data_IF_739612891321
#
_entry.id   IF_739612891321
#
_cell.length_a   1.000
_cell.length_b   1.000
_cell.length_c   1.000
_cell.angle_alpha   90.00
_cell.angle_beta   90.00
_cell.angle_gamma   90.00
#
_symmetry.space_group_name_H-M   'P 1'
#
loop_
_entity.id
_entity.type
_entity.pdbx_description
1 polymer ?
#
# COMPACT_ATOMS: atom_id res chain seq x y z
N UNK A 1 23.47 -35.62 -13.25
CA UNK A 1 22.47 -35.45 -12.55
C UNK A 1 23.41 -34.23 -12.24
N UNK A 2 22.79 -33.02 -12.81
CA UNK A 2 23.37 -31.65 -12.46
C UNK A 2 22.58 -30.93 -11.10
N UNK A 3 23.22 -30.79 -10.12
CA UNK A 3 22.91 -30.69 -8.92
C UNK A 3 22.74 -29.14 -9.01
N UNK A 4 21.29 -28.45 -9.50
CA UNK A 4 21.27 -26.86 -9.39
C UNK A 4 21.62 -26.06 -8.19
N UNK A 5 22.77 -25.66 -7.47
CA UNK A 5 23.23 -24.92 -6.34
C UNK A 5 22.24 -23.95 -6.43
N UNK A 6 20.44 -23.97 -5.58
CA UNK A 6 20.20 -22.57 -5.30
C UNK A 6 20.92 -21.58 -4.93
N UNK A 7 20.97 -20.34 -4.99
CA UNK A 7 21.92 -19.03 -4.56
C UNK A 7 20.74 -19.09 -3.57
N UNK A 8 21.80 -18.65 -2.33
CA UNK A 8 20.70 -18.65 -1.17
C UNK A 8 21.02 -17.26 -0.63
N UNK A 9 21.95 -16.43 -1.02
CA UNK A 9 22.20 -14.84 -1.18
C UNK A 9 20.51 -14.19 -0.99
N UNK A 10 20.79 -13.18 -0.34
CA UNK A 10 19.48 -12.37 0.13
C UNK A 10 19.86 -11.28 -0.35
N UNK A 11 18.54 -10.40 -1.32
CA UNK A 11 19.14 -9.05 -1.92
C UNK A 11 18.17 -8.48 -0.67
N UNK A 12 18.32 -6.72 -0.89
CA UNK A 12 17.39 -5.94 -0.27
C UNK A 12 17.28 -4.91 -0.96
N UNK A 13 15.83 -4.69 -1.64
CA UNK A 13 15.74 -3.45 -2.23
C UNK A 13 15.12 -2.61 -1.15
N UNK A 14 15.37 -1.33 -1.12
CA UNK A 14 14.71 -0.34 -0.15
C UNK A 14 14.60 1.07 -0.46
N UNK A 15 14.07 1.66 -0.18
CA UNK A 15 13.72 3.32 -0.95
C UNK A 15 13.53 4.72 0.50
N UNK A 16 14.25 5.73 0.19
CA UNK A 16 13.87 6.63 0.96
C UNK A 16 12.83 7.23 0.50
N UNK A 17 13.02 8.82 0.22
CA UNK A 17 11.93 10.03 0.23
C UNK A 17 11.50 9.67 -1.67
N UNK A 18 11.72 8.77 -1.91
CA UNK A 18 11.67 8.02 -3.53
C UNK A 18 10.79 6.58 -3.51
N UNK A 19 10.03 6.78 -5.02
CA UNK A 19 9.41 5.56 -5.30
C UNK A 19 10.82 4.73 -5.93
N UNK A 20 10.40 3.37 -6.00
CA UNK A 20 11.22 2.63 -6.44
C UNK A 20 10.51 0.78 -7.39
N UNK A 21 10.56 0.60 -8.55
CA UNK A 21 9.98 -0.31 -9.01
C UNK A 21 11.38 -1.25 -9.47
N UNK A 22 11.07 -2.43 -9.32
CA UNK A 22 12.41 -3.58 -9.37
C UNK A 22 11.62 -5.01 -10.22
N UNK A 23 11.91 -5.88 -10.74
CA UNK A 23 11.63 -6.75 -11.40
C UNK A 23 12.85 -7.93 -10.30
N UNK A 24 11.61 -8.64 -9.84
CA UNK A 24 12.28 -10.05 -9.26
C UNK A 24 12.85 -11.17 -10.30
N UNK A 25 13.88 -11.86 -9.77
CA UNK A 25 14.35 -13.23 -10.59
C UNK A 25 12.96 -13.77 -10.95
N UNK A 26 12.08 -14.19 -10.95
CA UNK A 26 10.64 -14.78 -11.24
C UNK A 26 10.41 -14.09 -12.11
N UNK A 27 10.32 -12.75 -12.35
CA UNK A 27 9.71 -11.99 -13.43
C UNK A 27 8.46 -11.28 -12.87
N UNK A 28 7.88 -11.29 -11.36
CA UNK A 28 7.14 -10.25 -10.60
C UNK A 28 7.68 -9.13 -10.97
N UNK A 29 6.97 -8.17 -10.94
CA UNK A 29 7.43 -6.69 -10.40
C UNK A 29 6.61 -6.14 -9.75
N UNK A 30 7.69 -4.90 -8.52
CA UNK A 30 7.20 -5.00 -6.98
C UNK A 30 7.76 -3.31 -7.55
N UNK A 31 6.72 -2.18 -7.29
CA UNK A 31 7.21 -1.04 -6.83
C UNK A 31 6.67 -0.77 -5.66
N UNK A 32 7.46 -0.52 -4.93
CA UNK A 32 8.13 0.22 -3.97
C UNK A 32 7.92 1.82 -3.01
N UNK A 33 6.91 2.36 -1.97
CA UNK A 33 6.69 3.37 -1.50
C UNK A 33 8.27 3.87 -0.92
N UNK A 34 7.56 5.25 -0.73
CA UNK A 34 8.79 5.95 0.02
C UNK A 34 8.78 4.73 1.76
N UNK A 35 10.42 5.17 1.97
CA UNK A 35 10.71 4.52 2.98
C UNK A 35 10.39 2.78 3.71
N UNK A 36 10.63 2.35 2.10
CA UNK A 36 9.97 0.83 2.25
C UNK A 36 11.14 -0.34 1.84
N UNK A 37 10.94 -1.43 2.16
CA UNK A 37 12.35 -2.27 2.00
C UNK A 37 11.53 -3.90 1.58
N UNK A 38 12.29 -4.27 0.52
CA UNK A 38 11.88 -6.08 -0.07
C UNK A 38 12.88 -6.59 -0.07
N UNK A 39 13.29 -7.83 1.13
CA UNK A 39 14.16 -8.78 0.91
C UNK A 39 13.37 -10.03 0.55
N UNK A 40 14.24 -10.68 -0.67
CA UNK A 40 14.24 -11.97 -1.49
C UNK A 40 15.68 -12.80 -1.53
N UNK A 41 15.10 -14.05 -1.87
CA UNK A 41 15.81 -14.65 -2.52
C UNK A 41 16.92 -14.43 -3.70
N UNK A 42 17.99 -14.30 -4.17
CA UNK A 42 18.74 -13.99 -5.69
C UNK A 42 18.05 -15.56 -6.07
N UNK A 43 18.42 -17.06 -5.57
CA UNK A 43 17.50 -17.77 -6.05
C UNK A 43 16.59 -18.22 -6.46
N UNK A 44 15.54 -17.18 -5.90
CA UNK A 44 14.21 -17.47 -5.88
C UNK A 44 13.44 -18.13 -6.86
N UNK A 45 13.85 -18.12 -8.11
CA UNK A 45 13.11 -18.02 -9.07
C UNK A 45 13.44 -19.65 -9.94
N UNK A 46 14.58 -20.64 -8.43
CA UNK A 46 14.02 -21.79 -8.93
C UNK A 46 13.54 -22.61 -7.26
N UNK A 47 13.34 -21.40 -6.34
CA UNK A 47 12.31 -22.40 -5.34
C UNK A 47 11.08 -22.90 -5.68
N UNK A 48 10.57 -23.77 -5.04
CA UNK A 48 9.16 -24.34 -4.73
C UNK A 48 8.09 -23.18 -4.48
N UNK A 49 8.64 -22.37 -3.72
CA UNK A 49 7.90 -21.50 -3.08
C UNK A 49 8.99 -20.00 -3.31
N UNK A 50 8.07 -18.70 -3.71
CA UNK A 50 8.84 -17.46 -4.22
C UNK A 50 8.57 -16.82 -2.87
N UNK A 51 9.34 -16.82 -2.24
CA UNK A 51 9.41 -15.90 -1.15
C UNK A 51 9.91 -14.50 -0.34
N UNK A 52 9.27 -13.39 -0.14
CA UNK A 52 9.84 -12.10 0.04
C UNK A 52 9.34 -12.17 1.49
N UNK A 53 9.66 -10.88 1.85
CA UNK A 53 9.87 -10.19 3.41
C UNK A 53 9.62 -8.56 2.48
N UNK A 54 8.33 -7.90 3.73
CA UNK A 54 8.34 -6.57 3.10
C UNK A 54 8.23 -5.30 4.47
N UNK A 55 9.11 -5.03 4.79
CA UNK A 55 8.32 -3.19 5.53
C UNK A 55 8.20 -2.34 4.42
N UNK A 56 7.22 -1.40 5.01
CA UNK A 56 6.53 -0.58 4.82
C UNK A 56 5.46 -0.53 3.59
N UNK A 57 5.39 -0.02 2.39
CA UNK A 57 4.41 -0.18 1.41
C UNK A 57 4.59 -0.73 -0.28
N UNK A 58 4.05 -1.55 -0.63
CA UNK A 58 4.43 -2.06 -2.12
C UNK A 58 3.38 -2.33 -2.48
N UNK A 59 3.35 -2.24 -4.11
CA UNK A 59 2.93 -2.83 -5.14
C UNK A 59 3.01 -4.16 -5.68
N UNK A 60 2.54 -4.98 -5.99
CA UNK A 60 3.16 -6.15 -6.26
C UNK A 60 2.22 -6.49 -7.69
N UNK A 61 2.65 -6.65 -8.99
CA UNK A 61 2.36 -7.21 -9.70
C UNK A 61 2.72 -8.63 -9.99
N UNK A 62 2.13 -9.58 -9.28
CA UNK A 62 2.31 -11.05 -9.25
C UNK A 62 2.69 -11.69 -10.93
N UNK A 63 3.68 -12.42 -10.98
CA UNK A 63 3.75 -13.03 -12.37
C UNK A 63 3.07 -14.40 -12.20
N UNK A 64 1.88 -14.85 -12.83
CA UNK A 64 1.26 -15.96 -12.82
C UNK A 64 2.04 -17.67 -12.74
N UNK A 65 1.91 -18.24 -11.95
CA UNK A 65 2.00 -19.46 -11.82
C UNK A 65 1.63 -20.66 -10.52
N UNK A 66 0.71 -21.18 -10.80
CA UNK A 66 -0.26 -22.20 -10.04
C UNK A 66 0.67 -23.18 -9.52
N UNK A 67 2.01 -23.11 -9.83
CA UNK A 67 2.82 -24.71 -9.12
C UNK A 67 3.32 -24.04 -8.38
N UNK A 68 3.87 -23.20 -7.54
CA UNK A 68 4.76 -22.06 -7.18
C UNK A 68 4.30 -20.64 -6.68
N UNK A 69 3.88 -20.87 -5.70
CA UNK A 69 3.04 -19.38 -4.84
C UNK A 69 4.20 -18.83 -4.30
N UNK A 70 3.63 -17.59 -4.63
CA UNK A 70 4.50 -16.14 -4.26
C UNK A 70 3.59 -15.65 -2.76
N UNK A 71 4.72 -15.74 -2.09
CA UNK A 71 4.67 -15.80 -0.30
C UNK A 71 5.12 -14.18 0.30
N UNK A 72 4.48 -13.52 0.63
CA UNK A 72 5.34 -12.42 1.41
C UNK A 72 4.59 -12.27 3.03
N UNK A 73 5.83 -12.21 3.45
CA UNK A 73 5.57 -11.56 4.79
C UNK A 73 5.51 -10.48 5.68
N UNK A 74 4.80 -9.81 6.04
CA UNK A 74 4.68 -8.70 5.78
C UNK A 74 3.80 -8.38 7.76
N UNK A 75 4.91 -7.92 8.30
CA UNK A 75 4.51 -8.03 10.03
C UNK A 75 4.38 -9.45 10.06
N UNK A 76 3.16 -9.52 11.13
CA UNK A 76 2.84 -10.68 11.34
C UNK A 76 1.42 -11.29 10.38
N UNK A 77 1.62 -10.95 9.33
CA UNK A 77 0.77 -11.18 8.34
C UNK A 77 1.52 -11.58 7.09
N UNK A 78 0.99 -13.50 7.02
CA UNK A 78 1.32 -13.81 5.79
C UNK A 78 0.76 -14.00 4.69
N UNK A 79 0.96 -13.42 3.55
CA UNK A 79 -0.03 -13.19 2.11
C UNK A 79 -0.01 -14.13 0.86
N UNK A 80 -0.53 -15.24 0.62
CA UNK A 80 -0.21 -15.93 -0.42
C UNK A 80 -0.59 -16.23 -1.88
N UNK A 81 -0.51 -15.83 -2.98
CA UNK A 81 -0.81 -15.26 -3.85
C UNK A 81 -0.35 -16.67 -5.11
N UNK A 82 -1.37 -16.73 -6.47
CA UNK A 82 -0.81 -17.78 -7.15
C UNK A 82 -0.62 -16.56 -8.89
N UNK A 83 -0.93 -15.54 -8.82
CA UNK A 83 -0.76 -14.12 -10.07
C UNK A 83 -1.54 -13.35 -9.55
N UNK A 84 -1.69 -11.90 -9.43
CA UNK A 84 -1.93 -11.17 -8.45
C UNK A 84 -1.72 -9.88 -8.83
N UNK A 85 -2.65 -8.95 -8.61
CA UNK A 85 -1.73 -7.28 -8.55
C UNK A 85 -2.59 -6.54 -7.30
N UNK A 86 -2.03 -6.54 -6.77
CA UNK A 86 -2.32 -5.99 -5.23
C UNK A 86 -1.02 -5.26 -4.47
N UNK A 87 -1.97 -4.62 -3.53
CA UNK A 87 -1.38 -3.30 -2.78
C UNK A 87 -1.11 -3.85 -1.00
N UNK A 88 -0.03 -3.83 -0.63
CA UNK A 88 0.64 -4.33 0.65
C UNK A 88 0.74 -2.98 1.62
N UNK A 89 0.44 -2.59 2.90
CA UNK A 89 1.10 -1.70 3.22
C UNK A 89 1.35 -1.99 4.96
N UNK A 90 2.28 -1.62 5.63
CA UNK A 90 2.56 -2.19 7.33
C UNK A 90 2.90 -1.30 7.89
N UNK A 91 1.85 -0.39 8.65
CA UNK A 91 2.07 0.66 9.87
C UNK A 91 1.98 -0.63 11.07
N UNK A 92 3.27 -0.10 11.99
CA UNK A 92 3.17 -1.03 13.06
C UNK A 92 2.71 -2.54 12.88
N UNK A 93 1.89 -2.70 14.03
CA UNK A 93 1.06 -3.93 14.03
C UNK A 93 0.48 -4.51 12.44
N UNK A 94 -0.35 -2.95 11.69
CA UNK A 94 -1.45 -2.97 10.87
C UNK A 94 -0.82 -3.94 9.71
N UNK A 95 -1.59 -4.27 8.69
CA UNK A 95 -1.34 -4.89 8.10
C UNK A 95 -2.62 -4.56 6.83
N UNK A 96 -2.65 -3.55 5.69
CA UNK A 96 -3.74 -3.75 4.73
C UNK A 96 -3.44 -4.09 3.64
N UNK A 97 -3.82 -5.17 3.09
CA UNK A 97 -3.69 -5.65 1.63
C UNK A 97 -5.17 -5.39 0.61
N UNK A 98 -4.88 -4.78 0.14
CA UNK A 98 -5.98 -4.07 -1.20
C UNK A 98 -5.50 -4.67 -2.65
N UNK A 99 -6.68 -5.57 -2.60
CA UNK A 99 -6.48 -6.43 -4.09
C UNK A 99 -7.25 -6.00 -5.46
N UNK A 100 -6.25 -5.44 -6.63
CA UNK A 100 -6.65 -5.43 -7.78
C UNK A 100 -7.20 -6.30 -9.03
N UNK A 101 -6.55 -7.30 -8.54
CA UNK A 101 -6.61 -8.80 -9.71
C UNK A 101 -6.66 -9.60 -9.10
N UNK A 102 -7.05 -10.94 -9.79
CA UNK A 102 -7.01 -12.39 -9.25
C UNK A 102 -7.36 -12.48 -7.58
N UNK A 103 -6.30 -13.60 -6.93
CA UNK A 103 -7.27 -13.71 -5.20
C UNK A 103 -5.92 -14.03 -4.28
N UNK A 104 -6.23 -13.15 -3.19
CA UNK A 104 -5.22 -13.42 -2.01
C UNK A 104 -5.62 -13.96 -0.83
N UNK A 105 -5.04 -15.19 -0.33
CA UNK A 105 -5.26 -15.50 0.89
C UNK A 105 -4.42 -14.71 1.44
N UNK A 106 -4.95 -14.41 2.82
CA UNK A 106 -4.40 -13.74 4.04
C UNK A 106 -4.55 -14.39 5.12
N UNK A 107 -3.18 -14.38 6.08
CA UNK A 107 -3.48 -15.45 7.23
C UNK A 107 -2.52 -14.35 8.32
N UNK A 108 -3.50 -14.36 9.13
CA UNK A 108 -2.71 -13.79 10.93
C UNK A 108 -3.14 -14.61 11.90
N UNK A 109 -2.40 -14.64 13.11
CA UNK A 109 -2.90 -15.46 14.12
C UNK A 109 -3.85 -17.00 14.54
N UNK A 110 -3.81 -17.84 13.72
CA UNK A 110 -4.21 -18.88 12.57
C UNK A 110 -5.77 -18.43 12.16
N UNK A 111 -5.74 -17.16 12.14
CA UNK A 111 -6.86 -16.90 11.15
C UNK A 111 -6.43 -16.90 9.56
N UNK A 112 -7.00 -16.94 8.76
CA UNK A 112 -7.49 -17.18 7.21
C UNK A 112 -8.54 -16.49 6.58
N UNK A 113 -8.34 -15.26 5.35
CA UNK A 113 -9.33 -14.63 4.45
C UNK A 113 -8.92 -14.81 3.12
N UNK A 114 -9.50 -15.18 2.24
CA UNK A 114 -9.73 -14.93 0.97
C UNK A 114 -10.12 -13.15 0.56
N UNK A 115 -9.23 -12.41 -0.06
CA UNK A 115 -9.52 -10.75 -0.20
C UNK A 115 -9.89 -11.36 -2.02
N UNK A 116 -10.79 -10.33 -2.79
CA UNK A 116 -11.17 -10.29 -4.14
C UNK A 116 -11.03 -9.13 -4.85
N UNK A 117 -10.81 -9.01 -6.07
CA UNK A 117 -10.69 -7.60 -6.26
C UNK A 117 -11.91 -6.78 -6.33
N UNK A 118 -11.66 -5.88 -5.59
CA UNK A 118 -12.23 -4.71 -5.24
C UNK A 118 -12.59 -4.67 -3.54
N UNK A 119 -12.13 -5.45 -2.85
CA UNK A 119 -11.73 -5.87 -1.73
C UNK A 119 -10.41 -5.42 -0.86
N UNK A 120 -10.27 -4.99 0.44
CA UNK A 120 -9.42 -4.49 0.90
C UNK A 120 -9.60 -5.68 2.04
N UNK A 121 -8.25 -5.63 2.81
CA UNK A 121 -8.80 -6.43 4.06
C UNK A 121 -7.57 -6.34 5.64
N UNK A 122 -7.60 -5.37 6.32
CA UNK A 122 -6.80 -4.82 7.43
C UNK A 122 -6.68 -6.12 8.41
N UNK A 123 -5.76 -6.23 8.91
CA UNK A 123 -4.91 -7.40 10.00
C UNK A 123 -4.11 -6.42 10.91
N UNK A 124 -4.97 -6.32 11.75
CA UNK A 124 -4.15 -5.84 13.56
C UNK A 124 -4.33 -6.35 14.87
N UNK A 125 -3.01 -6.91 15.19
CA UNK A 125 -3.12 -7.74 16.32
C UNK A 125 -4.31 -8.79 16.45
N UNK A 126 -4.00 -9.22 15.73
CA UNK A 126 -5.26 -10.66 15.28
C UNK A 126 -6.39 -10.64 14.89
N UNK A 127 -6.75 -9.55 14.88
CA UNK A 127 -7.94 -9.33 14.01
C UNK A 127 -7.82 -9.06 12.88
N UNK A 128 -8.84 -9.41 11.87
CA UNK A 128 -8.46 -9.60 10.63
C UNK A 128 -10.25 -8.79 10.22
N UNK A 129 -10.57 -7.76 8.89
CA UNK A 129 -11.25 -6.75 8.72
C UNK A 129 -11.22 -6.73 7.53
N UNK A 130 -12.38 -7.01 7.11
CA UNK A 130 -12.64 -7.17 5.20
C UNK A 130 -13.87 -6.08 4.85
N UNK A 131 -13.26 -5.16 3.97
CA UNK A 131 -14.45 -4.58 3.38
C UNK A 131 -14.36 -3.97 2.16
N UNK A 132 -15.29 -3.60 1.67
CA UNK A 132 -14.56 -2.95 -0.10
C UNK A 132 -14.01 -1.67 -0.08
N UNK A 133 -13.38 -1.91 -1.14
CA UNK A 133 -12.93 -0.32 -2.07
C UNK A 133 -13.75 0.58 -2.32
N UNK A 134 -13.56 2.00 -1.64
CA UNK A 134 -14.42 2.63 -2.22
C UNK A 134 -13.49 3.91 -2.62
N UNK A 135 -12.36 4.10 -2.59
CA UNK A 135 -11.47 5.20 -3.24
C UNK A 135 -10.11 4.44 -3.46
N UNK A 136 -8.48 4.78 -4.27
CA UNK A 136 -7.67 4.43 -4.44
C UNK A 136 -6.95 5.65 -4.41
N UNK A 137 -6.91 5.90 -3.32
CA UNK A 137 -5.71 6.86 -2.33
C UNK A 137 -4.28 5.81 -2.66
N UNK A 138 -4.04 4.35 -2.13
CA UNK A 138 -3.10 3.33 -1.93
C UNK A 138 -2.62 3.65 -3.52
N UNK A 139 -3.11 4.18 -4.71
CA UNK A 139 -2.46 4.12 -5.67
C UNK A 139 -1.32 5.13 -6.37
N UNK A 140 -1.64 6.25 -5.57
CA UNK A 140 -0.89 7.45 -5.99
C UNK A 140 0.95 7.26 -6.51
N UNK A 141 1.49 6.59 -5.23
CA UNK A 141 2.75 6.12 -5.84
C UNK A 141 3.04 5.47 -6.64
N UNK A 142 2.45 5.06 -7.53
CA UNK A 142 2.32 4.46 -8.72
C UNK A 142 1.43 5.21 -10.02
N UNK A 143 0.42 5.70 -9.40
CA UNK A 143 -0.21 6.56 -11.10
C UNK A 143 -0.21 7.88 -10.98
N UNK A 144 0.52 8.53 -9.90
CA UNK A 144 0.33 9.90 -9.61
C UNK A 144 -1.32 10.47 -9.26
N UNK A 145 -2.68 9.86 -9.05
CA UNK A 145 -3.67 10.00 -8.48
C UNK A 145 -4.27 9.15 -7.47
N UNK A 146 -4.62 10.77 -6.51
CA UNK A 146 -5.82 10.50 -5.34
C UNK A 146 -6.98 10.76 -6.24
N UNK A 147 -7.65 9.00 -5.85
CA UNK A 147 -9.18 8.65 -6.50
C UNK A 147 -10.21 8.73 -5.10
N UNK A 148 -10.93 9.83 -4.95
CA UNK A 148 -11.73 10.44 -3.77
C UNK A 148 -13.13 9.73 -3.84
N UNK A 149 -13.47 8.96 -3.54
CA UNK A 149 -15.01 8.62 -3.48
C UNK A 149 -15.56 8.26 -2.25
N UNK A 150 -16.65 8.56 -1.90
CA UNK A 150 -16.82 9.33 -0.45
C UNK A 150 -15.81 9.44 0.74
N UNK A 151 -14.48 9.62 0.43
CA UNK A 151 -13.38 10.02 1.11
C UNK A 151 -13.71 10.64 1.91
N UNK A 152 -13.54 10.08 3.11
CA UNK A 152 -13.54 10.82 4.46
C UNK A 152 -12.68 12.13 4.66
N UNK A 153 -12.29 12.76 4.92
CA UNK A 153 -11.46 14.26 5.16
C UNK A 153 -10.11 13.82 5.54
N UNK A 154 -10.63 13.09 7.02
CA UNK A 154 -9.38 12.49 7.51
C UNK A 154 -8.23 11.66 7.46
N UNK A 155 -8.98 10.68 6.31
CA UNK A 155 -8.53 9.95 5.50
C UNK A 155 -7.59 10.33 4.28
N UNK A 156 -8.24 11.53 3.69
CA UNK A 156 -7.51 12.26 2.36
C UNK A 156 -6.05 12.66 3.63
N UNK A 157 -6.21 13.45 4.10
CA UNK A 157 -5.08 14.12 5.37
C UNK A 157 -4.25 12.99 5.85
N UNK A 158 -4.59 12.10 6.38
CA UNK A 158 -3.55 11.08 6.23
C UNK A 158 -2.79 11.07 5.34
N UNK A 159 -3.39 10.24 4.12
CA UNK A 159 -2.62 10.17 3.01
C UNK A 159 -1.59 11.40 2.27
N UNK A 160 -1.95 13.04 2.32
CA UNK A 160 -1.49 14.24 2.24
C UNK A 160 -0.49 14.00 3.13
N UNK A 161 -0.63 13.71 4.33
CA UNK A 161 0.79 13.98 5.15
C UNK A 161 2.04 12.94 4.57
N UNK A 162 1.68 11.53 4.24
CA UNK A 162 2.30 10.64 3.91
C UNK A 162 3.10 10.96 2.49
N UNK A 163 2.61 11.48 1.52
CA UNK A 163 2.82 11.86 0.36
C UNK A 163 3.13 12.73 0.31
N UNK A 164 3.58 13.99 1.01
CA UNK A 164 4.11 15.25 0.91
C UNK A 164 5.09 15.77 2.52
N UNK A 165 5.04 14.63 3.06
CA UNK A 165 5.96 14.22 4.35
C UNK A 165 5.44 15.78 5.04
N UNK A 166 4.39 16.07 5.04
CA UNK A 166 3.87 17.47 6.04
C UNK A 166 2.92 17.02 7.18
N UNK A 167 2.78 17.81 8.23
CA UNK A 167 1.67 17.70 8.94
C UNK A 167 0.66 18.68 9.00
N UNK A 168 -0.31 18.16 8.30
CA UNK A 168 -1.69 18.39 8.35
C UNK A 168 -2.67 18.30 9.47
N UNK A 169 -3.30 19.35 10.41
CA UNK A 169 -4.10 18.77 11.23
C UNK A 169 -5.54 19.64 11.27
N UNK A 170 -6.29 18.50 11.28
CA UNK A 170 -7.69 19.20 11.40
C UNK A 170 -8.00 20.01 13.35
N UNK A 171 -8.42 20.83 12.70
CA UNK A 171 -8.36 21.22 14.33
C UNK A 171 -10.14 21.35 14.66
N UNK A 172 -10.87 21.29 13.56
CA UNK A 172 -12.42 21.31 13.96
C UNK A 172 -12.82 19.68 13.67
N UNK A 173 -13.11 18.78 14.50
CA UNK A 173 -13.58 17.62 14.10
C UNK A 173 -14.55 17.69 13.50
N UNK A 174 -15.85 18.23 13.80
CA UNK A 174 -17.29 18.37 12.77
C UNK A 174 -16.65 18.33 10.84
N UNK A 175 -15.33 18.00 10.49
CA UNK A 175 -15.26 18.01 9.15
C UNK A 175 -14.97 17.10 9.11
N UNK A 176 -14.09 16.13 9.93
CA UNK A 176 -12.87 15.27 9.34
C UNK A 176 -13.92 13.80 9.09
N UNK A 177 -15.59 13.66 8.48
CA UNK A 177 -16.51 13.03 8.78
C UNK A 177 -17.07 13.73 7.15
N UNK A 178 -16.49 14.69 7.01
CA UNK A 178 -16.93 15.59 5.52
C UNK A 178 -16.28 14.97 4.20
N UNK A 179 -17.36 14.47 3.66
CA UNK A 179 -16.82 13.20 1.98
C UNK A 179 -16.31 14.40 1.12
N UNK A 180 -15.44 13.63 0.44
CA UNK A 180 -15.20 14.11 -1.15
C UNK A 180 -15.01 13.33 -1.60
N UNK A 181 -15.29 13.95 -3.17
CA UNK A 181 -15.43 13.24 -4.25
C UNK A 181 -14.97 13.65 -5.51
N UNK A 182 -13.78 13.67 -6.08
CA UNK A 182 -12.90 13.82 -7.18
C UNK A 182 -11.41 13.20 -7.32
N UNK A 183 -10.53 13.52 -8.27
CA UNK A 183 -9.83 13.14 -9.03
C UNK A 183 -8.48 13.84 -8.99
N UNK A 184 -7.51 14.13 -8.01
CA UNK A 184 -6.49 14.40 -7.87
C UNK A 184 -5.07 13.85 -8.97
N UNK A 185 -5.23 14.46 -10.03
CA UNK A 185 -4.13 14.13 -11.07
C UNK A 185 -2.91 14.91 -10.94
N UNK A 186 -1.99 14.46 -10.29
CA UNK A 186 -0.71 14.91 -10.65
C UNK A 186 -0.64 16.47 -9.83
N UNK A 187 -1.57 16.43 -9.51
CA UNK A 187 -1.70 17.53 -8.31
C UNK A 187 -0.55 17.98 -7.73
N UNK A 188 -0.36 19.54 -7.04
CA UNK A 188 0.97 19.74 -5.93
C UNK A 188 -0.05 19.93 -5.02
N UNK A 189 0.51 19.70 -3.56
CA UNK A 189 -0.60 19.71 -2.20
C UNK A 189 -1.23 20.96 -2.24
N UNK A 190 -0.33 22.26 -2.60
CA UNK A 190 -1.09 23.63 -2.57
C UNK A 190 -2.36 23.49 -3.37
N UNK A 191 -2.07 23.12 -4.45
CA UNK A 191 -3.52 22.86 -5.72
C UNK A 191 -4.51 22.08 -4.55
N UNK A 192 -3.98 20.92 -4.55
CA UNK A 192 -5.00 20.09 -3.26
C UNK A 192 -5.86 20.66 -2.25
N UNK A 193 -5.13 21.14 -1.77
CA UNK A 193 -5.71 22.07 -0.41
C UNK A 193 -6.49 23.58 -0.60
N UNK A 194 -6.27 24.16 -1.61
CA UNK A 194 -7.31 25.16 -2.38
C UNK A 194 -8.27 24.14 -2.85
N UNK A 195 -8.95 22.93 -3.51
CA UNK A 195 -9.64 22.33 -3.73
C UNK A 195 -10.66 22.05 -2.43
N UNK A 196 -9.93 21.42 -1.53
CA UNK A 196 -10.65 21.12 -0.35
C UNK A 196 -11.12 22.59 0.71
N UNK A 197 -10.20 23.40 0.78
CA UNK A 197 -11.09 24.55 1.01
C UNK A 197 -12.39 25.44 0.18
N UNK A 198 -12.36 25.13 -0.93
CA UNK A 198 -13.17 25.41 -2.32
C UNK A 198 -14.78 24.37 -1.64
N UNK A 199 -14.48 23.36 -2.16
CA UNK A 199 -15.26 22.32 -1.65
C UNK A 199 -16.44 22.37 -0.46
N UNK A 200 -15.59 22.44 0.66
CA UNK A 200 -15.81 22.47 1.97
C UNK A 200 -15.97 23.10 2.73
N UNK A 201 -15.98 24.75 1.84
CA UNK A 201 -15.46 26.10 2.56
C UNK A 201 -15.33 26.13 3.81
N UNK A 202 -14.36 25.28 4.35
CA UNK A 202 -13.54 25.33 5.23
C UNK A 202 -12.03 26.45 4.93
N UNK A 203 -11.59 27.01 6.32
CA UNK A 203 -10.66 28.14 6.51
C UNK A 203 -9.18 27.08 6.40
N UNK A 204 -8.28 27.47 5.34
CA UNK A 204 -6.57 26.52 5.70
C UNK A 204 -5.86 27.34 6.05
N UNK A 205 -5.24 27.14 7.10
CA UNK A 205 -3.82 28.16 7.67
C UNK A 205 -2.76 27.50 7.40
N UNK A 206 -1.55 28.36 6.75
CA UNK A 206 -0.47 27.68 6.72
C UNK A 206 0.84 28.52 8.57
N UNK A 207 1.26 27.36 9.05
CA UNK A 207 2.41 27.63 9.91
C UNK A 207 3.65 27.53 9.67
N UNK A 208 4.12 28.14 10.09
CA UNK A 208 6.02 27.17 9.57
C UNK A 208 6.54 26.18 10.10
N UNK A 209 5.47 25.29 10.71
CA UNK A 209 5.13 24.10 11.76
C UNK A 209 4.48 22.92 11.22
N UNK A 210 3.18 23.55 11.09
CA UNK A 210 1.81 22.48 10.05
C UNK A 210 0.81 23.40 9.30
N UNK A 211 -0.19 22.65 8.93
CA UNK A 211 -0.77 23.17 8.44
C UNK A 211 -2.45 22.98 8.47
N UNK A 212 -3.02 23.47 9.03
CA UNK A 212 -4.34 23.42 9.77
C UNK A 212 -5.59 24.08 9.17
N UNK A 213 -6.79 23.18 9.07
CA UNK A 213 -8.10 22.90 8.38
C UNK A 213 -9.16 23.06 9.48
N UNK A 214 -10.20 24.17 9.61
CA UNK A 214 -10.90 24.96 10.47
C UNK A 214 -12.10 24.83 9.99
#
# INVERSE_FOLDING_TARGET
MSVSRTDNRYITSATGNFTKTDTLPDGTTVTLNQHSALKYSAGMADQKQREVTLQGEAFFDVRPDKSRPFIISAGNTKITVLGTSFNVKTLGSKTEVIVESGLVQVENAGQAARVKPGEKITSDSGLMEKQPIKGELYSYYRTGKLVCKDTPLQELVMSLNEIYDVTIVIKNPAIEQKKINTVFDNKTLPEILQVISETMQIKITRTPANIVLE
#
